data_IF_082533702894
#
_entry.id   IF_082533702894
#
_cell.length_a   1.000
_cell.length_b   1.000
_cell.length_c   1.000
_cell.angle_alpha   90.00
_cell.angle_beta   90.00
_cell.angle_gamma   90.00
#
_symmetry.space_group_name_H-M   'P 1'
#
loop_
_entity.id
_entity.type
_entity.pdbx_description
1 polymer ?
#
# COMPACT_ATOMS: atom_id res chain seq x y z
N UNK A 1 5.67 38.15 4.28
CA UNK A 1 5.75 39.02 2.97
C UNK A 1 4.58 39.01 2.35
N UNK A 2 3.98 40.65 1.70
CA UNK A 2 3.02 41.05 0.85
C UNK A 2 3.36 41.25 -0.28
N UNK A 3 2.55 40.53 -1.46
CA UNK A 3 2.79 41.09 -2.73
C UNK A 3 2.40 42.56 -3.17
N UNK A 4 3.31 42.99 -4.36
CA UNK A 4 3.38 44.72 -4.60
C UNK A 4 1.66 44.61 -4.89
N UNK A 5 0.91 43.95 -5.74
CA UNK A 5 -0.54 44.07 -5.84
C UNK A 5 -1.15 44.21 -4.25
N UNK A 6 -1.19 43.41 -3.34
CA UNK A 6 -1.61 43.47 -1.62
C UNK A 6 -1.57 44.67 -1.21
N UNK A 7 0.04 45.53 -1.18
CA UNK A 7 0.32 46.61 -1.12
C UNK A 7 -0.38 48.17 -2.05
N UNK A 8 -0.21 47.52 -2.96
CA UNK A 8 -1.44 48.79 -3.36
C UNK A 8 -2.65 48.65 -2.86
N UNK A 9 -3.56 47.75 -3.19
CA UNK A 9 -4.38 47.23 -2.05
C UNK A 9 -4.67 48.65 -0.71
N UNK A 10 -3.91 47.93 0.09
CA UNK A 10 -3.68 48.24 1.25
C UNK A 10 -3.35 49.98 1.68
N UNK A 11 -2.89 50.59 0.21
CA UNK A 11 -2.57 51.86 0.19
C UNK A 11 -3.76 52.66 -0.22
N UNK A 12 -4.59 52.42 -0.96
CA UNK A 12 -5.87 52.44 -2.14
C UNK A 12 -6.89 52.82 -0.55
N UNK A 13 -7.17 51.42 0.09
CA UNK A 13 -8.14 51.08 0.67
C UNK A 13 -7.87 50.68 2.16
N UNK A 14 -6.74 50.95 2.62
CA UNK A 14 -6.32 50.76 4.29
C UNK A 14 -6.98 49.78 4.98
N UNK A 15 -7.82 49.95 6.00
CA UNK A 15 -8.22 48.99 6.89
C UNK A 15 -9.56 48.65 6.53
N UNK A 16 -9.82 48.94 5.52
CA UNK A 16 -11.40 48.43 4.36
C UNK A 16 -11.00 47.44 3.60
N UNK A 17 -9.84 47.13 3.35
CA UNK A 17 -9.26 46.28 2.51
C UNK A 17 -9.99 45.10 2.38
N UNK A 18 -10.66 44.15 1.84
CA UNK A 18 -11.11 42.66 1.96
C UNK A 18 -9.82 42.03 1.83
N UNK A 19 -10.28 40.55 3.29
CA UNK A 19 -9.68 39.88 3.39
C UNK A 19 -10.25 38.58 2.96
N UNK A 20 -9.69 37.42 2.67
CA UNK A 20 -10.07 36.52 2.49
C UNK A 20 -9.44 35.19 3.18
N UNK A 21 -9.90 34.43 3.93
CA UNK A 21 -9.37 33.61 4.22
C UNK A 21 -8.92 32.11 3.56
N UNK A 22 -7.87 31.56 3.63
CA UNK A 22 -7.27 30.34 2.49
C UNK A 22 -7.50 29.05 3.32
N UNK A 23 -8.32 28.72 2.44
CA UNK A 23 -8.19 26.83 3.52
C UNK A 23 -6.89 26.72 3.21
N UNK A 24 -7.70 25.23 4.36
CA UNK A 24 -5.76 24.33 4.54
C UNK A 24 -5.26 23.56 2.56
N UNK A 25 -6.43 23.04 2.13
CA UNK A 25 -6.25 22.77 0.97
C UNK A 25 -5.57 23.48 -0.19
N UNK A 26 -6.19 24.80 -0.28
CA UNK A 26 -5.36 25.53 -1.12
C UNK A 26 -3.43 26.16 -0.30
N UNK A 27 -3.03 25.49 0.75
CA UNK A 27 -1.93 26.04 1.37
C UNK A 27 -0.95 24.92 1.03
N UNK A 28 -1.53 23.31 -0.11
CA UNK A 28 -1.15 22.52 -0.02
C UNK A 28 -1.17 22.24 -1.81
N UNK A 29 0.15 22.37 -2.04
CA UNK A 29 0.24 22.33 -3.69
C UNK A 29 1.52 21.17 -3.86
N UNK A 30 1.32 20.53 -4.67
CA UNK A 30 1.96 19.45 -5.06
C UNK A 30 2.05 18.82 -6.38
N UNK A 31 3.54 18.20 -6.80
CA UNK A 31 3.95 18.18 -7.61
C UNK A 31 4.90 16.97 -8.45
N UNK A 32 4.58 16.49 -9.20
CA UNK A 32 5.30 14.89 -9.39
C UNK A 32 6.34 15.85 -10.21
N UNK A 33 7.58 15.41 -10.08
CA UNK A 33 9.18 15.81 -10.87
C UNK A 33 8.85 14.39 -11.83
N UNK A 34 8.98 15.51 -13.24
CA UNK A 34 8.69 14.92 -14.48
C UNK A 34 10.07 15.41 -15.09
N UNK A 35 11.03 14.81 -16.17
CA UNK A 35 12.06 15.69 -16.96
C UNK A 35 11.35 16.52 -17.73
N UNK A 36 10.02 16.70 -18.17
CA UNK A 36 9.84 18.06 -18.94
C UNK A 36 9.32 19.13 -18.01
N UNK A 37 9.50 19.19 -16.42
CA UNK A 37 8.98 20.33 -15.39
C UNK A 37 9.90 21.18 -15.80
N UNK A 38 9.84 22.51 -16.17
CA UNK A 38 10.23 24.13 -16.73
C UNK A 38 10.29 24.34 -15.09
N UNK A 39 11.80 25.58 -14.54
CA UNK A 39 11.78 26.76 -13.95
C UNK A 39 10.49 27.47 -13.63
N UNK A 40 9.77 27.79 -15.10
CA UNK A 40 8.82 28.41 -15.40
C UNK A 40 7.33 27.82 -14.82
N UNK A 41 7.34 26.52 -14.79
CA UNK A 41 6.35 26.23 -13.70
C UNK A 41 6.28 25.86 -12.60
N UNK A 42 7.54 25.73 -12.02
CA UNK A 42 7.56 25.74 -10.26
C UNK A 42 7.82 27.26 -9.81
N UNK A 43 8.58 28.40 -10.72
CA UNK A 43 8.87 29.50 -10.07
C UNK A 43 8.12 30.32 -10.89
N UNK A 44 7.46 30.51 -11.98
CA UNK A 44 6.90 31.36 -12.98
C UNK A 44 7.62 31.70 -13.79
N UNK A 45 6.95 32.91 -14.69
CA UNK A 45 7.75 33.75 -15.86
C UNK A 45 6.56 34.41 -15.93
N UNK A 46 7.66 35.55 -16.52
CA UNK A 46 7.10 37.19 -16.99
C UNK A 46 5.97 36.93 -17.56
N UNK A 47 4.49 37.41 -18.11
CA UNK A 47 3.57 37.63 -19.04
C UNK A 47 3.82 39.15 -19.60
N UNK A 48 4.25 38.86 -21.20
CA UNK A 48 4.25 39.71 -21.76
C UNK A 48 3.13 40.66 -22.56
N UNK A 49 1.91 39.71 -22.13
CA UNK A 49 0.55 40.03 -22.09
C UNK A 49 -0.15 41.17 -21.01
N UNK A 50 0.52 40.89 -19.80
CA UNK A 50 -0.09 41.28 -18.97
C UNK A 50 0.70 42.81 -19.29
N UNK A 51 2.12 42.63 -19.01
CA UNK A 51 2.46 43.84 -19.26
C UNK A 51 2.09 45.10 -20.34
N UNK A 52 1.69 43.97 -21.50
CA UNK A 52 1.48 45.52 -22.50
C UNK A 52 -0.04 45.80 -22.24
N UNK A 53 -1.21 44.76 -21.24
CA UNK A 53 -2.08 45.50 -21.19
C UNK A 53 -1.84 46.25 -19.92
N UNK A 54 -1.25 46.03 -18.99
CA UNK A 54 -1.32 47.19 -17.95
C UNK A 54 -0.41 48.56 -17.83
N UNK A 55 -0.03 48.11 -18.93
CA UNK A 55 1.32 49.43 -19.91
C UNK A 55 2.66 49.43 -18.32
N UNK A 56 2.86 47.68 -17.80
CA UNK A 56 3.97 47.89 -17.11
C UNK A 56 5.05 47.61 -17.82
N UNK A 57 6.42 47.56 -17.27
CA UNK A 57 7.68 47.16 -17.82
C UNK A 57 7.47 45.64 -17.21
N UNK A 58 8.58 45.21 -17.84
CA UNK A 58 8.55 43.64 -17.34
C UNK A 58 9.43 42.91 -16.82
N UNK A 59 10.02 44.39 -15.95
CA UNK A 59 10.42 43.73 -14.43
C UNK A 59 9.65 44.63 -13.13
N UNK A 60 8.40 44.72 -14.07
CA UNK A 60 7.32 44.91 -12.50
C UNK A 60 6.55 43.45 -12.03
N UNK A 61 6.77 43.50 -10.75
CA UNK A 61 6.12 42.21 -9.88
C UNK A 61 4.78 42.05 -10.60
N UNK A 62 3.98 43.26 -11.11
CA UNK A 62 2.72 42.87 -11.03
C UNK A 62 2.80 41.91 -12.61
N UNK A 63 3.64 41.82 -13.63
CA UNK A 63 3.82 41.12 -14.40
C UNK A 63 3.85 39.48 -14.73
N UNK A 64 4.36 39.30 -13.68
CA UNK A 64 4.87 37.70 -13.23
C UNK A 64 3.00 36.67 -13.50
N UNK A 65 3.39 35.76 -13.89
CA UNK A 65 2.86 34.77 -13.82
C UNK A 65 3.30 33.89 -12.42
N UNK A 66 2.94 33.87 -11.63
CA UNK A 66 3.44 32.81 -10.77
C UNK A 66 3.40 31.31 -10.53
N UNK A 67 4.28 30.19 -10.67
CA UNK A 67 4.56 29.32 -10.50
C UNK A 67 3.91 28.59 -9.47
N UNK A 68 3.79 26.96 -9.37
CA UNK A 68 3.10 26.34 -8.03
C UNK A 68 4.04 26.83 -6.57
N UNK A 69 5.60 26.81 -6.74
CA UNK A 69 6.25 27.50 -5.53
C UNK A 69 5.52 28.29 -4.75
N UNK A 70 6.03 29.68 -5.82
CA UNK A 70 5.35 31.18 -5.04
C UNK A 70 3.73 30.90 -4.46
N UNK A 71 3.00 29.90 -5.20
CA UNK A 71 1.60 29.68 -4.76
C UNK A 71 1.54 28.80 -3.63
N UNK A 72 2.39 28.43 -2.97
CA UNK A 72 2.60 27.29 -1.77
C UNK A 72 2.49 28.46 -0.59
N UNK A 73 3.27 29.98 -0.78
CA UNK A 73 3.93 31.01 0.20
C UNK A 73 3.10 30.70 1.59
N UNK A 74 3.90 30.74 2.32
CA UNK A 74 3.05 30.16 3.63
C UNK A 74 2.31 28.64 3.77
N UNK A 75 2.18 27.76 3.11
CA UNK A 75 1.87 26.74 2.89
C UNK A 75 3.03 25.26 2.60
N UNK A 76 2.85 24.47 2.34
CA UNK A 76 3.31 23.42 2.01
C UNK A 76 3.73 22.91 0.34
N UNK A 77 5.06 23.25 -0.05
CA UNK A 77 5.07 22.43 -1.43
C UNK A 77 5.86 20.96 -1.31
N UNK A 78 5.18 19.84 -2.08
CA UNK A 78 5.36 18.82 -2.09
C UNK A 78 5.73 18.44 -3.38
N UNK A 79 6.92 17.92 -3.70
CA UNK A 79 7.78 17.07 -4.62
C UNK A 79 7.73 15.87 -4.89
N UNK A 80 7.00 14.95 -5.37
CA UNK A 80 7.75 13.29 -5.64
C UNK A 80 8.25 13.01 -6.87
N UNK A 81 9.15 12.21 -6.19
CA UNK A 81 10.19 11.26 -7.46
C UNK A 81 11.09 12.91 -7.64
N UNK A 82 11.86 13.51 -6.55
CA UNK A 82 12.44 14.13 -7.18
C UNK A 82 13.51 13.95 -7.79
N UNK A 83 14.33 12.78 -7.77
CA UNK A 83 15.12 12.18 -9.01
C UNK A 83 15.23 12.31 -10.46
N UNK A 84 13.69 12.20 -10.61
CA UNK A 84 13.25 12.85 -11.53
C UNK A 84 13.83 13.87 -12.59
N UNK A 85 13.90 15.33 -11.88
CA UNK A 85 13.69 16.39 -12.04
C UNK A 85 15.33 16.58 -12.45
N UNK A 86 15.13 17.34 -14.05
CA UNK A 86 16.31 17.70 -14.48
C UNK A 86 17.77 18.09 -13.54
N UNK A 87 18.43 18.03 -13.54
CA UNK A 87 19.69 18.21 -12.70
C UNK A 87 19.59 19.93 -12.84
N UNK A 88 19.62 20.61 -14.34
CA UNK A 88 19.67 21.70 -13.71
C UNK A 88 18.56 23.02 -13.09
N UNK A 89 17.23 21.87 -13.13
CA UNK A 89 16.21 22.97 -12.32
C UNK A 89 15.87 22.30 -10.91
N UNK A 90 17.23 21.28 -10.45
CA UNK A 90 17.77 21.10 -9.01
C UNK A 90 17.99 22.47 -9.12
N UNK A 91 18.95 22.92 -9.33
CA UNK A 91 20.15 23.73 -9.12
C UNK A 91 19.22 25.43 -9.14
N UNK A 92 18.21 25.10 -9.77
CA UNK A 92 17.32 26.22 -9.32
C UNK A 92 16.73 26.22 -8.52
N UNK A 93 16.16 25.25 -7.79
CA UNK A 93 16.23 25.27 -6.10
C UNK A 93 16.47 25.63 -5.26
N UNK A 94 18.36 25.85 -5.54
CA UNK A 94 19.13 26.07 -4.34
C UNK A 94 18.85 27.86 -3.72
N UNK A 95 18.39 28.87 -4.66
CA UNK A 95 18.20 29.89 -4.13
C UNK A 95 16.95 29.81 -2.56
N UNK A 96 16.33 29.22 -3.02
CA UNK A 96 14.99 28.79 -2.57
C UNK A 96 15.30 28.16 -1.27
N UNK A 97 15.56 27.34 -1.17
CA UNK A 97 16.16 26.28 0.61
C UNK A 97 17.29 26.83 0.94
N UNK A 98 18.14 27.91 0.35
CA UNK A 98 19.00 28.24 1.28
C UNK A 98 19.01 30.10 1.38
N UNK A 99 18.18 30.95 0.56
CA UNK A 99 18.48 32.38 0.92
C UNK A 99 16.49 32.26 1.16
N UNK A 100 15.63 31.48 0.81
CA UNK A 100 14.02 31.69 1.40
C UNK A 100 13.60 32.60 0.06
N UNK A 101 14.26 32.72 -0.93
CA UNK A 101 13.87 33.97 -2.34
C UNK A 101 13.73 33.25 -3.52
N UNK A 102 12.93 33.84 -4.18
CA UNK A 102 12.73 33.20 -5.73
C UNK A 102 13.36 34.74 -5.96
N UNK A 103 13.95 34.12 -7.92
CA UNK A 103 14.32 35.33 -8.94
C UNK A 103 13.77 34.76 -9.95
N UNK A 104 13.09 35.91 -10.60
CA UNK A 104 12.49 34.97 -12.05
C UNK A 104 13.52 35.52 -13.06
N UNK A 105 13.81 34.48 -13.46
CA UNK A 105 14.84 34.61 -15.25
C UNK A 105 15.66 36.06 -15.12
N UNK A 106 16.50 35.85 -14.12
CA UNK A 106 17.59 37.33 -13.86
C UNK A 106 17.03 38.83 -14.15
N UNK A 107 15.32 38.45 -13.89
CA UNK A 107 14.91 40.11 -13.31
C UNK A 107 15.30 40.78 -12.34
N UNK A 108 15.16 41.94 -11.80
CA UNK A 108 15.69 42.51 -10.53
C UNK A 108 14.34 41.96 -9.64
N UNK A 109 13.38 41.14 -9.39
CA UNK A 109 12.68 40.81 -8.43
C UNK A 109 13.29 39.95 -7.55
N UNK A 110 12.65 40.10 -6.62
CA UNK A 110 13.17 39.22 -5.10
C UNK A 110 12.24 38.99 -4.58
N UNK A 111 11.39 37.67 -4.66
CA UNK A 111 10.48 37.50 -3.95
C UNK A 111 10.40 36.38 -2.64
N UNK A 112 10.93 37.18 -1.39
CA UNK A 112 11.28 36.60 -0.07
C UNK A 112 9.62 35.31 -0.34
N UNK A 113 9.88 34.05 0.01
CA UNK A 113 9.02 32.78 0.67
C UNK A 113 8.87 32.58 1.81
N UNK A 114 7.92 32.03 2.18
CA UNK A 114 7.46 31.41 3.24
C UNK A 114 6.84 29.71 3.32
N UNK A 115 8.01 28.27 2.79
CA UNK A 115 7.36 27.47 2.39
C UNK A 115 8.04 26.19 3.11
N UNK A 116 7.19 25.56 3.35
CA UNK A 116 7.41 24.49 3.44
C UNK A 116 7.70 23.26 2.62
N UNK A 117 8.95 22.82 2.42
CA UNK A 117 9.25 21.99 1.37
C UNK A 117 9.47 20.94 1.51
N UNK A 118 8.87 19.92 0.87
CA UNK A 118 9.04 18.43 1.02
C UNK A 118 9.04 17.80 -0.19
N UNK A 119 10.06 16.48 -0.38
CA UNK A 119 10.36 16.32 -1.31
C UNK A 119 9.92 14.72 -0.96
N UNK A 120 9.92 13.51 -2.36
CA UNK A 120 9.90 12.44 -2.06
C UNK A 120 10.71 11.73 -3.14
N UNK A 121 11.48 10.46 -2.73
CA UNK A 121 12.56 9.88 -3.48
C UNK A 121 12.47 8.34 -3.19
N UNK A 122 12.63 7.60 -4.37
CA UNK A 122 12.69 6.16 -4.52
C UNK A 122 14.17 5.78 -4.68
N UNK A 123 14.88 5.07 -3.34
CA UNK A 123 16.20 4.95 -3.93
C UNK A 123 16.65 4.13 -4.92
N UNK A 124 16.19 3.35 -5.56
CA UNK A 124 16.50 2.45 -6.57
C UNK A 124 16.44 2.85 -7.59
N UNK A 125 15.29 4.21 -7.74
CA UNK A 125 15.01 4.59 -9.09
C UNK A 125 16.58 5.53 -9.95
N UNK A 126 17.33 5.64 -8.56
CA UNK A 126 18.28 7.09 -8.34
C UNK A 126 19.71 6.33 -9.43
N UNK A 127 19.48 5.21 -10.34
CA UNK A 127 20.36 4.78 -11.06
C UNK A 127 20.02 4.67 -12.37
N UNK A 128 18.52 4.53 -12.50
CA UNK A 128 17.47 4.35 -13.70
C UNK A 128 17.35 5.59 -14.38
N UNK A 129 16.69 6.63 -13.62
CA UNK A 129 16.07 7.47 -13.88
C UNK A 129 16.57 8.84 -13.65
N UNK A 130 17.82 9.22 -12.70
CA UNK A 130 18.13 10.40 -12.10
C UNK A 130 18.59 10.10 -11.04
N UNK A 131 19.44 11.03 -10.54
CA UNK A 131 19.52 11.37 -8.79
C UNK A 131 19.68 12.71 -8.51
N UNK A 132 19.20 12.30 -7.01
CA UNK A 132 19.20 14.09 -6.38
C UNK A 132 20.62 14.70 -6.62
N UNK A 133 21.38 15.62 -6.63
CA UNK A 133 22.94 16.44 -7.50
C UNK A 133 22.95 16.54 -5.85
N UNK A 134 24.40 16.02 -5.29
CA UNK A 134 24.71 15.98 -3.83
C UNK A 134 24.44 17.94 -3.51
N UNK A 135 24.97 19.06 -4.22
CA UNK A 135 24.55 20.08 -3.88
C UNK A 135 22.89 20.47 -3.46
N UNK A 136 21.99 19.76 -3.47
CA UNK A 136 21.00 19.52 -3.26
C UNK A 136 20.62 19.07 -2.27
N UNK A 137 20.81 17.81 -2.24
CA UNK A 137 20.95 16.86 -1.06
C UNK A 137 21.36 17.76 0.64
N UNK A 138 22.39 18.66 0.35
CA UNK A 138 23.35 19.42 0.76
C UNK A 138 22.42 20.20 2.11
N UNK A 139 21.51 20.68 1.12
CA UNK A 139 20.79 21.77 1.48
C UNK A 139 19.21 21.38 2.05
N UNK A 140 19.16 20.06 2.17
CA UNK A 140 17.89 19.26 2.54
C UNK A 140 18.00 19.23 3.84
N UNK A 141 17.27 20.29 5.03
CA UNK A 141 17.67 19.52 6.26
C UNK A 141 16.94 18.55 7.08
N UNK A 142 16.38 17.59 6.59
CA UNK A 142 16.19 16.41 7.09
C UNK A 142 15.88 15.50 6.23
N UNK A 143 16.15 13.83 6.60
CA UNK A 143 15.88 13.12 5.56
C UNK A 143 15.06 11.96 6.47
N UNK A 144 14.04 11.29 5.71
CA UNK A 144 13.39 10.32 6.85
C UNK A 144 13.37 9.02 5.75
N UNK A 145 13.46 7.84 6.27
CA UNK A 145 13.07 7.09 5.57
C UNK A 145 12.31 5.96 6.32
N UNK A 146 11.27 5.98 5.03
CA UNK A 146 10.68 4.97 5.38
C UNK A 146 10.44 3.77 5.07
N UNK A 147 10.10 2.89 6.01
CA UNK A 147 10.31 1.01 6.02
C UNK A 147 8.97 0.51 6.03
N UNK A 148 8.69 -0.83 6.02
CA UNK A 148 7.53 -1.72 6.18
C UNK A 148 7.30 -1.76 7.57
N UNK A 149 5.80 -2.19 7.09
CA UNK A 149 5.28 -2.29 8.66
C UNK A 149 6.07 -3.59 9.33
N UNK A 150 6.67 -3.01 10.71
CA UNK A 150 7.26 -3.93 11.17
C UNK A 150 6.61 -5.49 12.36
N UNK A 151 5.16 -4.83 12.19
CA UNK A 151 3.90 -5.78 12.71
C UNK A 151 3.22 -6.34 11.87
N UNK A 152 2.31 -7.44 11.56
CA UNK A 152 1.03 -7.93 10.68
C UNK A 152 -0.02 -6.86 10.97
N UNK A 153 -0.30 -6.65 12.35
CA UNK A 153 -0.97 -6.03 13.08
C UNK A 153 -1.23 -4.49 12.14
N UNK A 154 0.40 -3.35 12.18
CA UNK A 154 0.40 -2.87 11.26
C UNK A 154 0.04 -2.49 10.14
N UNK A 155 0.59 -3.63 9.38
CA UNK A 155 0.29 -3.49 7.92
C UNK A 155 -1.56 -4.14 7.84
N UNK A 156 -2.17 -4.57 8.46
CA UNK A 156 -3.36 -4.86 8.91
C UNK A 156 -3.99 -3.68 8.95
N UNK A 157 -3.74 -2.66 9.71
CA UNK A 157 -4.49 -1.06 9.48
C UNK A 157 -3.97 -0.12 8.47
N UNK A 158 -2.92 -0.19 7.84
CA UNK A 158 -2.95 0.43 6.97
C UNK A 158 -3.52 -0.13 5.52
N UNK A 159 -3.51 -1.23 5.43
CA UNK A 159 -4.63 -2.55 4.43
C UNK A 159 -5.88 -1.87 4.56
N UNK A 160 -6.29 -2.16 5.76
CA UNK A 160 -7.90 -1.54 6.15
C UNK A 160 -8.03 -0.10 5.47
N UNK A 161 -7.35 0.85 5.89
CA UNK A 161 -7.45 2.43 6.22
C UNK A 161 -7.33 2.27 4.29
N UNK A 162 -6.64 1.81 3.93
CA UNK A 162 -6.00 2.44 2.37
C UNK A 162 -7.00 1.52 1.34
N UNK A 163 -7.92 0.32 1.45
CA UNK A 163 -8.40 -0.54 0.58
C UNK A 163 -9.83 -0.08 0.41
N UNK A 164 -10.65 0.07 -1.10
CA UNK A 164 -12.09 0.39 -1.14
C UNK A 164 -12.47 -1.09 -0.77
N UNK A 165 -12.87 -1.16 0.86
CA UNK A 165 -13.82 -1.77 1.29
C UNK A 165 -15.46 -1.09 1.65
N UNK A 166 -15.91 -0.06 1.59
CA UNK A 166 -17.07 0.31 1.45
C UNK A 166 -17.59 0.37 0.59
N UNK A 167 -18.11 -0.38 0.08
CA UNK A 167 -18.58 -0.17 -1.45
C UNK A 167 -20.55 0.24 -1.05
N UNK A 168 -20.93 0.70 -2.55
CA UNK A 168 -22.19 0.73 -2.30
C UNK A 168 -22.93 -0.47 -3.10
N UNK A 169 -23.57 -1.35 -2.27
CA UNK A 169 -24.14 -2.67 -2.46
C UNK A 169 -24.49 -3.48 -1.70
N UNK A 170 -24.10 -4.91 -1.64
CA UNK A 170 -24.41 -5.96 -0.04
C UNK A 170 -23.07 -5.66 0.34
N UNK A 171 -23.67 -5.46 1.67
CA UNK A 171 -22.94 -5.04 2.86
C UNK A 171 -21.87 -6.00 3.11
N UNK A 172 -20.68 -5.53 3.13
CA UNK A 172 -19.31 -6.45 2.94
C UNK A 172 -18.31 -6.68 4.75
N UNK A 173 -18.77 -7.82 5.12
CA UNK A 173 -17.76 -7.67 6.01
C UNK A 173 -16.76 -8.56 5.94
N UNK A 174 -15.40 -8.15 6.15
CA UNK A 174 -13.56 -9.12 5.93
C UNK A 174 -13.27 -9.58 7.10
N UNK A 175 -13.20 -10.32 7.73
CA UNK A 175 -12.64 -11.35 8.84
C UNK A 175 -11.14 -10.85 8.83
N UNK A 176 -11.29 -11.15 10.12
CA UNK A 176 -9.91 -10.51 10.64
C UNK A 176 -8.41 -11.67 10.42
N UNK A 177 -8.86 -12.76 10.38
CA UNK A 177 -8.28 -13.54 9.54
C UNK A 177 -7.67 -13.81 8.00
N UNK A 178 -8.86 -13.02 7.17
CA UNK A 178 -8.69 -13.24 5.85
C UNK A 178 -7.57 -11.79 5.68
N UNK A 179 -7.58 -10.37 6.22
CA UNK A 179 -6.77 -9.59 6.22
C UNK A 179 -5.54 -10.45 7.22
N UNK A 180 -5.30 -10.97 7.90
CA UNK A 180 -4.17 -11.13 8.43
C UNK A 180 -3.65 -12.05 6.95
N UNK A 181 -4.19 -13.52 6.40
CA UNK A 181 -3.78 -14.13 6.11
C UNK A 181 -2.76 -12.93 4.79
N UNK A 182 -3.81 -12.33 4.15
CA UNK A 182 -3.72 -11.01 2.90
C UNK A 182 -2.24 -10.49 3.80
N UNK A 183 -1.85 -9.95 4.57
CA UNK A 183 -0.36 -9.12 4.80
C UNK A 183 0.11 -10.19 5.38
N UNK A 184 0.41 -11.18 5.77
CA UNK A 184 1.35 -12.29 5.76
C UNK A 184 1.72 -12.67 4.54
N UNK A 185 1.07 -12.68 3.31
CA UNK A 185 1.70 -12.91 1.90
C UNK A 185 2.71 -12.42 1.93
N UNK A 186 2.56 -10.71 2.39
CA UNK A 186 3.53 -9.66 2.03
C UNK A 186 4.53 -10.08 2.73
N UNK A 187 4.65 -10.38 4.13
CA UNK A 187 5.52 -10.59 5.23
C UNK A 187 6.59 -11.73 4.48
N UNK A 188 5.73 -12.94 4.09
CA UNK A 188 6.80 -14.22 3.39
C UNK A 188 7.57 -13.71 1.98
N UNK A 189 6.54 -12.63 1.73
CA UNK A 189 7.35 -12.91 0.22
C UNK A 189 8.09 -11.78 0.27
N UNK A 190 8.28 -10.83 1.28
CA UNK A 190 9.60 -9.83 1.80
C UNK A 190 10.98 -10.68 1.84
N UNK A 191 10.54 -12.04 2.68
CA UNK A 191 11.71 -12.60 3.06
C UNK A 191 11.57 -13.90 2.45
N UNK A 192 11.36 -14.16 1.36
CA UNK A 192 11.47 -15.52 0.56
C UNK A 192 12.44 -14.47 -0.59
N UNK A 193 13.55 -15.49 -0.97
CA UNK A 193 14.96 -15.31 -1.69
C UNK A 193 14.54 -15.29 -3.33
N UNK A 194 13.18 -16.22 -3.89
CA UNK A 194 12.78 -15.99 -4.81
C UNK A 194 12.35 -14.65 -5.52
N UNK A 195 12.08 -13.72 -4.43
CA UNK A 195 11.59 -12.48 -4.66
C UNK A 195 12.93 -11.97 -4.48
N UNK A 196 13.00 -10.80 -6.01
CA UNK A 196 13.84 -9.84 -5.79
C UNK A 196 13.68 -8.81 -4.71
N UNK A 197 15.04 -9.00 -3.52
CA UNK A 197 14.54 -8.27 -2.50
C UNK A 197 14.96 -6.54 -2.74
N UNK A 198 15.71 -6.39 -3.57
CA UNK A 198 15.74 -4.25 -4.14
C UNK A 198 14.08 -4.23 -4.69
N UNK A 199 13.68 -4.70 -5.26
CA UNK A 199 12.47 -4.15 -5.31
C UNK A 199 11.02 -4.67 -4.43
N UNK A 200 11.54 -5.30 -4.16
CA UNK A 200 11.03 -5.83 -1.99
C UNK A 200 9.41 -6.17 -2.93
N UNK A 201 8.38 -6.53 -1.53
CA UNK A 201 6.71 -6.85 -1.88
C UNK A 201 6.00 -5.44 -1.23
N UNK A 202 5.98 -4.34 -2.12
CA UNK A 202 5.71 -3.40 -1.51
C UNK A 202 4.34 -3.12 -1.13
N UNK A 203 3.99 -2.83 -0.18
CA UNK A 203 2.52 -1.95 0.81
C UNK A 203 1.34 -2.13 0.00
N UNK A 204 1.35 -1.59 -1.20
CA UNK A 204 0.24 -1.60 -2.56
C UNK A 204 -0.23 -3.32 -2.78
N UNK A 205 0.47 -4.20 -2.19
CA UNK A 205 -0.05 -5.76 -2.95
C UNK A 205 -0.78 -6.17 -1.32
N UNK A 206 -0.78 -5.91 -0.42
CA UNK A 206 -1.77 -6.22 0.18
C UNK A 206 -3.16 -6.08 0.09
N UNK A 207 -3.01 -4.66 -0.34
CA UNK A 207 -4.20 -3.45 -0.39
C UNK A 207 -4.65 -4.17 -1.53
N UNK A 208 -4.28 -4.16 -3.12
CA UNK A 208 -4.83 -4.58 -4.23
C UNK A 208 -5.40 -5.94 -3.72
N UNK A 209 -4.50 -7.12 -3.09
CA UNK A 209 -5.09 -8.38 -3.30
C UNK A 209 -6.38 -8.22 -2.11
N UNK A 210 -6.44 -7.39 -0.86
CA UNK A 210 -7.96 -7.65 -0.43
C UNK A 210 -9.14 -6.81 -1.21
N UNK A 211 -8.62 -5.91 -2.14
CA UNK A 211 -9.64 -5.27 -2.54
C UNK A 211 -10.07 -6.56 -3.39
N UNK A 212 -9.20 -7.16 -4.63
CA UNK A 212 -9.82 -8.31 -5.08
C UNK A 212 -10.32 -9.59 -4.88
N UNK A 213 -9.89 -9.78 -3.08
CA UNK A 213 -10.43 -10.99 -2.55
C UNK A 213 -11.94 -10.77 -2.25
N UNK A 214 -12.42 -9.20 -1.77
CA UNK A 214 -13.59 -8.56 -1.73
C UNK A 214 -14.45 -8.79 -3.04
N UNK A 215 -14.13 -8.62 -4.07
CA UNK A 215 -14.74 -8.57 -5.42
C UNK A 215 -14.61 -9.84 -5.89
N UNK A 216 -14.06 -10.60 -5.41
CA UNK A 216 -14.14 -12.34 -5.96
C UNK A 216 -15.27 -13.01 -5.30
N UNK A 217 -15.47 -12.48 -3.49
CA UNK A 217 -16.61 -12.96 -2.80
C UNK A 217 -17.90 -12.15 -3.10
N UNK A 218 -17.82 -10.67 -3.37
CA UNK A 218 -18.95 -10.27 -3.72
C UNK A 218 -19.65 -10.48 -5.15
N UNK A 219 -18.79 -11.00 -5.94
CA UNK A 219 -19.23 -11.47 -7.33
C UNK A 219 -20.14 -12.62 -6.61
N UNK A 220 -19.23 -13.37 -5.94
CA UNK A 220 -19.99 -15.15 -5.54
C UNK A 220 -20.94 -15.01 -5.06
N UNK A 221 -21.44 -13.73 -4.14
CA UNK A 221 -22.39 -13.53 -3.54
C UNK A 221 -23.61 -13.04 -4.54
N UNK A 222 -23.74 -12.57 -5.10
CA UNK A 222 -24.25 -11.68 -6.21
C UNK A 222 -24.58 -12.78 -6.97
N UNK A 223 -24.41 -13.85 -7.53
CA UNK A 223 -24.46 -15.26 -8.22
C UNK A 223 -25.03 -15.87 -7.45
N UNK A 224 -25.05 -15.96 -6.26
CA UNK A 224 -25.66 -17.02 -5.46
C UNK A 224 -26.76 -16.47 -4.59
N UNK A 225 -26.97 -15.09 -5.05
CA UNK A 225 -27.90 -14.40 -4.40
C UNK A 225 -27.82 -14.25 -2.77
N UNK A 226 -26.89 -14.24 -2.14
CA UNK A 226 -26.57 -13.59 -0.95
C UNK A 226 -26.48 -12.29 -0.34
N UNK A 227 -27.29 -12.17 0.71
CA UNK A 227 -27.46 -10.62 1.33
C UNK A 227 -26.53 -10.17 2.15
N UNK A 228 -25.03 -10.61 2.57
CA UNK A 228 -23.42 -10.74 2.95
C UNK A 228 -22.63 -11.16 1.81
N UNK A 229 -21.50 -10.02 1.85
CA UNK A 229 -20.15 -10.56 1.22
C UNK A 229 -19.25 -10.97 2.25
N UNK A 230 -19.00 -12.04 2.54
CA UNK A 230 -18.06 -12.53 3.13
C UNK A 230 -16.71 -13.34 2.22
N UNK A 231 -15.78 -12.66 2.16
CA UNK A 231 -14.86 -13.41 1.71
C UNK A 231 -13.99 -14.38 2.47
N UNK A 232 -13.58 -15.75 1.98
CA UNK A 232 -13.24 -17.18 2.18
C UNK A 232 -11.66 -16.98 1.40
N UNK A 233 -11.16 -17.94 2.37
CA UNK A 233 -9.59 -18.48 1.52
C UNK A 233 -9.67 -18.73 0.08
N UNK A 234 -10.26 -19.55 -0.44
CA UNK A 234 -10.71 -19.45 -1.94
C UNK A 234 -10.41 -18.04 -2.31
N UNK A 235 -10.90 -17.33 -1.85
CA UNK A 235 -11.14 -15.90 -2.92
C UNK A 235 -9.72 -15.16 -2.94
N UNK A 236 -9.38 -15.49 -2.17
CA UNK A 236 -7.52 -14.81 -2.27
C UNK A 236 -6.88 -15.50 -3.61
N UNK A 237 -7.56 -16.89 -3.72
CA UNK A 237 -6.58 -17.48 -5.42
C UNK A 237 -6.92 -16.82 -6.20
N UNK A 238 -8.37 -16.10 -5.96
CA UNK A 238 -8.73 -14.91 -7.29
C UNK A 238 -8.36 -14.22 -7.39
N UNK A 239 -7.45 -13.60 -6.24
CA UNK A 239 -6.58 -12.53 -6.44
C UNK A 239 -5.06 -12.54 -6.45
N UNK A 240 -4.93 -14.10 -7.48
CA UNK A 240 -3.08 -14.53 -7.91
C UNK A 240 -2.91 -13.25 -8.71
N UNK A 241 -3.37 -12.82 -9.53
CA UNK A 241 -3.30 -11.40 -10.59
C UNK A 241 -2.17 -10.34 -9.60
N UNK A 242 -3.27 -10.18 -8.48
CA UNK A 242 -2.81 -8.95 -7.81
C UNK A 242 -1.40 -9.13 -6.70
N UNK A 243 -1.30 -10.56 -6.64
CA UNK A 243 0.06 -11.01 -6.43
C UNK A 243 0.85 -11.04 -6.94
N UNK A 244 0.83 -11.42 -8.43
CA UNK A 244 1.81 -11.98 -9.48
C UNK A 244 2.82 -10.85 -10.04
N UNK A 245 1.68 -10.07 -9.89
CA UNK A 245 2.04 -8.46 -10.70
C UNK A 245 2.89 -7.49 -9.75
N UNK A 246 2.82 -7.76 -9.20
CA UNK A 246 3.52 -7.10 -7.78
C UNK A 246 4.64 -7.82 -7.01
N UNK A 247 5.23 -8.60 -7.97
CA UNK A 247 6.73 -9.45 -7.59
C UNK A 247 7.38 -9.34 -8.40
N UNK A 248 8.24 -8.84 -8.17
CA UNK A 248 9.73 -9.44 -9.45
C UNK A 248 10.36 -10.26 -8.51
N UNK A 249 10.81 -11.32 -9.67
CA UNK A 249 11.39 -12.76 -9.43
C UNK A 249 13.10 -12.63 -9.74
N UNK A 250 13.95 -13.44 -8.47
CA UNK A 250 15.66 -13.49 -8.90
C UNK A 250 14.94 -14.77 -9.86
N UNK A 251 16.03 -15.04 -10.82
CA UNK A 251 16.36 -16.15 -11.28
C UNK A 251 16.10 -17.26 -11.02
N UNK A 252 16.33 -17.54 -9.60
CA UNK A 252 15.59 -18.91 -9.51
C UNK A 252 14.28 -18.76 -9.01
N UNK A 253 13.41 -17.73 -8.85
CA UNK A 253 11.92 -17.35 -9.04
C UNK A 253 11.15 -17.57 -10.33
N UNK A 254 12.26 -17.47 -11.00
CA UNK A 254 11.38 -17.37 -12.62
C UNK A 254 11.82 -18.87 -12.85
N UNK A 255 12.64 -19.93 -12.45
CA UNK A 255 12.08 -20.93 -13.45
C UNK A 255 11.56 -21.68 -12.11
N UNK A 256 10.96 -20.97 -10.79
CA UNK A 256 9.74 -21.69 -10.62
C UNK A 256 8.07 -21.27 -10.89
N UNK A 257 8.20 -19.88 -11.55
CA UNK A 257 7.21 -19.46 -11.70
C UNK A 257 6.45 -18.62 -10.96
N UNK A 258 5.78 -17.30 -11.02
CA UNK A 258 5.43 -16.45 -10.24
C UNK A 258 4.34 -16.94 -9.64
N UNK A 259 3.02 -17.61 -10.18
CA UNK A 259 1.78 -18.26 -10.18
C UNK A 259 2.02 -19.30 -8.83
N UNK A 260 3.22 -20.33 -9.17
CA UNK A 260 3.55 -21.51 -7.97
C UNK A 260 3.96 -20.33 -6.58
N UNK A 261 4.93 -19.43 -7.05
CA UNK A 261 5.60 -18.95 -5.88
C UNK A 261 4.18 -18.13 -5.16
N UNK A 262 3.41 -17.83 -5.45
CA UNK A 262 1.84 -16.68 -5.02
C UNK A 262 0.82 -17.96 -4.00
N UNK A 263 0.92 -18.77 -5.04
CA UNK A 263 0.34 -20.28 -4.43
C UNK A 263 0.90 -20.86 -3.10
N UNK A 264 2.10 -20.73 -3.03
CA UNK A 264 2.97 -21.09 -1.48
C UNK A 264 2.42 -19.90 -0.79
N UNK A 265 2.67 -19.35 -0.99
CA UNK A 265 2.68 -17.88 -0.11
C UNK A 265 1.05 -17.80 0.52
N UNK A 266 0.35 -17.83 -0.24
CA UNK A 266 -0.92 -18.16 0.08
C UNK A 266 -1.22 -19.38 1.25
N UNK A 267 -1.02 -20.55 0.57
CA UNK A 267 -0.79 -21.70 1.39
C UNK A 267 0.07 -21.48 2.81
N UNK A 268 1.04 -21.11 2.58
CA UNK A 268 2.09 -20.83 3.81
C UNK A 268 0.96 -19.72 4.98
N UNK A 269 0.66 -18.54 4.44
CA UNK A 269 0.10 -17.70 5.09
C UNK A 269 -1.24 -18.58 6.01
N UNK A 270 -2.03 -19.14 5.11
CA UNK A 270 -3.47 -19.63 5.58
C UNK A 270 -2.85 -20.82 6.43
N UNK A 271 -1.73 -21.48 6.37
CA UNK A 271 -1.86 -22.63 7.17
C UNK A 271 -1.07 -21.72 8.73
N UNK A 272 0.12 -20.96 8.60
CA UNK A 272 0.46 -19.99 9.88
C UNK A 272 -0.44 -19.34 10.43
N UNK A 273 -1.70 -18.70 10.04
CA UNK A 273 -2.57 -18.07 10.53
C UNK A 273 -3.21 -18.81 11.36
N UNK A 274 -3.94 -20.16 11.09
CA UNK A 274 -4.77 -21.18 11.17
C UNK A 274 -3.87 -22.10 12.64
N UNK A 275 -2.30 -22.13 12.20
CA UNK A 275 -1.90 -22.78 13.95
C UNK A 275 -2.04 -21.89 15.25
N UNK A 276 -1.65 -20.03 14.62
CA UNK A 276 -2.30 -19.71 15.44
C UNK A 276 -3.37 -19.30 16.33
N UNK A 277 -4.22 -19.29 15.69
CA UNK A 277 -5.39 -19.43 15.97
C UNK A 277 -6.22 -20.47 16.38
N UNK A 278 -5.81 -21.22 15.66
CA UNK A 278 -6.54 -23.11 16.21
C UNK A 278 -5.60 -23.94 17.24
N UNK A 279 -4.13 -23.10 17.15
CA UNK A 279 -3.24 -23.93 17.89
C UNK A 279 -3.27 -24.49 19.09
N UNK A 280 -3.36 -25.84 19.59
CA UNK A 280 -4.36 -25.90 21.05
C UNK A 280 -5.60 -26.53 21.15
N UNK A 281 -6.10 -26.29 19.84
CA UNK A 281 -7.73 -26.70 20.06
C UNK A 281 -7.44 -28.69 19.74
N UNK A 282 -8.53 -29.48 20.35
CA UNK A 282 -8.61 -30.53 20.24
C UNK A 282 -9.32 -30.58 18.92
N UNK A 283 -8.63 -31.57 18.22
CA UNK A 283 -9.31 -31.79 16.86
C UNK A 283 -8.58 -33.57 16.43
N UNK A 284 -8.94 -33.86 17.36
CA UNK A 284 -8.55 -35.49 17.26
C UNK A 284 -10.05 -36.37 16.68
N UNK A 285 -11.11 -35.94 17.11
CA UNK A 285 -12.15 -36.46 16.45
C UNK A 285 -12.47 -36.16 14.74
N UNK A 286 -12.32 -34.99 14.46
CA UNK A 286 -11.67 -34.52 12.86
C UNK A 286 -10.50 -35.20 12.37
N UNK A 287 -9.52 -35.29 12.96
CA UNK A 287 -8.44 -36.66 12.23
C UNK A 287 -9.26 -37.83 12.57
N UNK A 288 -9.64 -38.48 13.03
CA UNK A 288 -10.27 -39.75 12.85
C UNK A 288 -10.93 -39.82 11.93
N UNK A 289 -11.97 -38.97 11.55
CA UNK A 289 -13.13 -38.87 10.83
C UNK A 289 -12.30 -39.32 9.34
N UNK A 290 -11.54 -38.56 9.08
CA UNK A 290 -10.44 -38.36 7.83
C UNK A 290 -9.71 -39.33 7.93
N UNK A 291 -8.99 -40.06 8.95
CA UNK A 291 -8.36 -41.31 8.74
C UNK A 291 -9.58 -42.62 8.18
N UNK A 292 -10.59 -42.60 8.77
CA UNK A 292 -11.70 -44.07 8.84
C UNK A 292 -11.72 -44.17 7.26
N UNK A 293 -11.71 -42.85 6.56
CA UNK A 293 -11.99 -42.33 4.61
C UNK A 293 -13.22 -41.34 4.70
N UNK A 294 -13.59 -40.48 6.19
CA UNK A 294 -14.54 -39.65 5.63
C UNK A 294 -14.33 -38.89 4.89
N UNK A 295 -15.08 -37.89 4.16
CA UNK A 295 -14.66 -36.66 3.14
C UNK A 295 -15.33 -35.98 3.14
N UNK A 296 -14.99 -34.67 3.05
CA UNK A 296 -15.71 -33.10 3.39
C UNK A 296 -15.47 -32.99 1.20
N UNK A 297 -16.48 -32.44 0.42
CA UNK A 297 -16.70 -32.21 -0.62
C UNK A 297 -17.37 -30.56 -0.05
N UNK A 298 -16.81 -29.84 -0.63
CA UNK A 298 -17.23 -27.85 -0.55
C UNK A 298 -16.60 -27.63 -1.94
N UNK A 299 -17.80 -27.03 -2.88
CA UNK A 299 -17.60 -26.31 -3.90
C UNK A 299 -17.18 -24.84 -4.24
N UNK A 300 -16.35 -24.45 -4.55
CA UNK A 300 -15.83 -22.84 -4.43
C UNK A 300 -16.67 -21.90 -4.23
N UNK A 301 -17.76 -22.44 -5.59
CA UNK A 301 -18.99 -22.06 -5.92
C UNK A 301 -20.19 -21.50 -5.02
N UNK A 302 -20.22 -22.52 -3.73
CA UNK A 302 -21.32 -23.15 -3.00
C UNK A 302 -21.60 -22.20 -2.04
N UNK A 303 -22.95 -21.92 -1.65
CA UNK A 303 -23.92 -21.16 -1.19
C UNK A 303 -23.02 -21.58 0.04
N UNK A 304 -23.30 -20.19 1.05
CA UNK A 304 -22.67 -20.53 2.72
C UNK A 304 -23.57 -21.91 3.12
N UNK A 305 -24.60 -21.92 3.30
CA UNK A 305 -25.32 -22.79 3.85
C UNK A 305 -25.72 -24.28 3.34
N UNK A 306 -24.97 -24.23 2.15
CA UNK A 306 -24.21 -25.56 1.28
C UNK A 306 -23.39 -26.07 2.22
N UNK A 307 -22.21 -25.35 2.18
CA UNK A 307 -21.17 -25.31 2.72
C UNK A 307 -21.10 -26.28 4.55
N UNK A 308 -22.05 -25.05 5.40
CA UNK A 308 -22.35 -25.45 6.98
C UNK A 308 -22.76 -26.83 6.73
N UNK A 309 -24.00 -27.51 5.53
CA UNK A 309 -24.48 -28.77 6.12
C UNK A 309 -23.59 -29.76 5.73
N UNK A 310 -22.04 -29.50 4.69
CA UNK A 310 -21.13 -30.66 4.49
C UNK A 310 -20.24 -30.13 6.24
N UNK A 311 -20.11 -29.34 6.61
CA UNK A 311 -19.58 -29.17 7.94
C UNK A 311 -19.75 -29.86 9.27
N UNK A 312 -21.53 -30.05 9.22
CA UNK A 312 -22.01 -30.90 9.89
C UNK A 312 -22.00 -32.43 9.74
N UNK A 313 -21.24 -32.90 8.85
CA UNK A 313 -21.06 -34.04 8.42
C UNK A 313 -19.48 -34.85 9.17
N UNK A 314 -18.74 -33.53 9.33
CA UNK A 314 -17.37 -33.90 10.17
C UNK A 314 -17.59 -33.20 11.33
N UNK A 315 -17.06 -34.61 12.54
CA UNK A 315 -17.38 -34.60 14.15
C UNK A 315 -16.51 -33.59 14.33
N UNK A 316 -16.95 -32.94 15.36
CA UNK A 316 -16.10 -31.73 15.66
C UNK A 316 -15.53 -30.47 14.77
N UNK A 317 -15.68 -30.37 13.90
CA UNK A 317 -15.34 -29.13 13.21
C UNK A 317 -16.44 -27.90 13.46
N UNK A 318 -17.45 -28.20 13.57
CA UNK A 318 -18.28 -26.83 14.01
C UNK A 318 -17.70 -26.16 15.38
N UNK A 319 -17.52 -27.02 16.21
CA UNK A 319 -17.15 -26.81 17.73
C UNK A 319 -15.79 -26.12 17.55
N UNK A 320 -14.90 -26.53 16.36
CA UNK A 320 -13.54 -26.31 16.15
C UNK A 320 -13.87 -24.63 16.26
N UNK A 321 -14.35 -24.36 15.18
CA UNK A 321 -14.36 -23.23 14.09
C UNK A 321 -14.65 -21.89 15.36
N UNK A 322 -16.23 -22.13 16.32
CA UNK A 322 -16.46 -22.05 17.75
C UNK A 322 -15.82 -21.56 18.42
N UNK A 323 -14.92 -22.53 19.20
CA UNK A 323 -14.33 -22.04 19.82
C UNK A 323 -13.25 -21.42 19.58
N UNK A 324 -12.54 -20.88 18.23
CA UNK A 324 -11.32 -20.58 17.92
C UNK A 324 -11.67 -19.41 17.71
N UNK A 325 -13.02 -18.84 17.43
CA UNK A 325 -13.18 -17.28 17.48
C UNK A 325 -13.21 -17.32 16.04
N UNK A 326 -13.21 -17.51 15.13
CA UNK A 326 -13.43 -17.68 13.71
C UNK A 326 -14.62 -17.12 13.28
N UNK A 327 -15.95 -17.69 14.19
CA UNK A 327 -16.86 -17.05 13.79
C UNK A 327 -17.00 -15.61 14.33
N UNK A 328 -18.07 -14.97 13.20
CA UNK A 328 -17.99 -13.25 13.14
C UNK A 328 -19.37 -13.08 14.88
N UNK A 329 -18.97 -11.98 15.22
CA UNK A 329 -19.59 -11.10 16.38
C UNK A 329 -20.91 -10.46 15.79
N UNK A 330 -21.35 -11.10 14.73
CA UNK A 330 -22.62 -10.59 14.26
C UNK A 330 -23.83 -11.33 14.14
N UNK A 331 -24.68 -10.81 15.25
CA UNK A 331 -26.27 -11.51 15.51
C UNK A 331 -26.88 -12.37 14.33
N UNK A 332 -26.58 -13.59 14.47
CA UNK A 332 -27.73 -14.13 13.76
C UNK A 332 -27.16 -15.76 13.26
N UNK A 333 -26.12 -15.89 12.59
CA UNK A 333 -25.68 -16.94 12.13
C UNK A 333 -23.95 -17.01 11.83
N UNK A 334 -23.45 -17.22 12.98
CA UNK A 334 -22.05 -17.50 12.70
C UNK A 334 -21.26 -18.55 12.71
N UNK A 335 -22.39 -19.33 11.31
CA UNK A 335 -21.41 -20.73 10.86
C UNK A 335 -20.79 -20.38 9.59
N UNK A 336 -20.89 -19.03 8.67
CA UNK A 336 -20.67 -18.57 7.60
C UNK A 336 -19.57 -18.17 7.68
N UNK A 337 -18.37 -17.95 8.80
CA UNK A 337 -16.75 -18.04 8.96
C UNK A 337 -16.17 -19.58 8.70
N UNK A 338 -16.59 -20.14 9.62
CA UNK A 338 -16.22 -21.78 9.36
C UNK A 338 -15.65 -22.38 8.08
N UNK A 339 -16.28 -21.44 7.35
CA UNK A 339 -16.24 -22.17 5.82
C UNK A 339 -14.57 -21.66 5.44
N UNK A 340 -13.73 -21.02 6.14
CA UNK A 340 -13.12 -20.74 5.19
C UNK A 340 -11.51 -20.78 5.41
N UNK A 341 -11.14 -21.83 6.16
CA UNK A 341 -10.12 -22.56 7.02
C UNK A 341 -9.76 -24.02 6.12
N UNK A 342 -10.94 -24.60 5.82
CA UNK A 342 -11.03 -26.05 4.81
C UNK A 342 -11.56 -25.61 3.04
N UNK A 343 -9.92 -25.19 2.56
CA UNK A 343 -10.34 -24.90 1.03
C UNK A 343 -9.64 -25.49 0.10
N UNK A 344 -9.84 -25.20 -0.75
CA UNK A 344 -9.41 -26.14 -2.33
C UNK A 344 -8.21 -25.92 -2.75
N UNK A 345 -7.70 -27.39 -3.16
CA UNK A 345 -6.87 -26.97 -4.75
C UNK A 345 -7.40 -27.21 -5.68
N UNK A 346 -7.08 -26.29 -6.69
CA UNK A 346 -7.60 -26.26 -8.26
C UNK A 346 -7.89 -27.97 -8.79
N UNK A 347 -8.76 -28.29 -9.29
CA UNK A 347 -8.92 -29.06 -10.69
C UNK A 347 -7.96 -29.68 -11.05
N UNK A 348 -7.52 -30.85 -10.96
CA UNK A 348 -5.70 -31.43 -11.38
C UNK A 348 -5.15 -31.97 -10.22
N UNK A 349 -5.30 -32.01 -9.47
CA UNK A 349 -4.28 -32.19 -8.43
C UNK A 349 -4.75 -32.80 -6.79
N UNK A 350 -4.58 -33.71 -6.73
CA UNK A 350 -5.55 -35.04 -5.86
C UNK A 350 -6.29 -34.42 -4.55
N UNK A 351 -7.46 -34.61 -3.52
CA UNK A 351 -8.10 -34.23 -3.33
C UNK A 351 -6.81 -33.70 -1.77
N UNK A 352 -7.69 -32.48 -1.15
CA UNK A 352 -7.38 -31.81 0.01
C UNK A 352 -6.53 -32.80 1.00
N UNK A 353 -6.13 -32.78 2.04
CA UNK A 353 -5.66 -33.44 3.10
C UNK A 353 -5.51 -31.90 4.02
N UNK A 354 -6.47 -31.64 4.62
CA UNK A 354 -6.13 -31.10 6.27
C UNK A 354 -5.11 -31.38 6.76
N UNK A 355 -4.18 -30.46 6.70
CA UNK A 355 -3.05 -30.34 7.55
C UNK A 355 -3.06 -29.70 8.55
N UNK A 356 -3.18 -30.82 9.71
CA UNK A 356 -3.66 -30.46 11.16
C UNK A 356 -2.20 -30.68 11.86
N UNK A 357 -2.03 -29.82 12.73
CA UNK A 357 -0.48 -29.56 13.45
C UNK A 357 -0.31 -30.75 14.32
N UNK A 358 0.26 -32.04 14.07
CA UNK A 358 0.77 -33.45 14.58
C UNK A 358 0.40 -34.66 13.80
N UNK A 359 0.01 -34.65 12.72
CA UNK A 359 -0.25 -35.74 12.46
C UNK A 359 0.29 -35.80 10.89
N UNK A 360 1.32 -36.99 11.03
CA UNK A 360 2.17 -36.99 9.59
C UNK A 360 1.80 -38.11 8.98
N UNK A 361 0.60 -38.05 8.11
CA UNK A 361 0.21 -38.69 7.26
C UNK A 361 1.09 -38.98 5.90
N UNK A 362 1.38 -40.70 6.15
CA UNK A 362 2.82 -40.66 4.93
C UNK A 362 1.97 -41.22 4.14
N UNK A 363 2.00 -40.21 3.13
CA UNK A 363 2.12 -40.43 1.59
C UNK A 363 3.82 -40.86 0.82
N UNK A 364 3.55 -42.09 0.67
CA UNK A 364 4.60 -42.31 -0.51
C UNK A 364 4.40 -41.02 -1.59
N UNK A 365 5.79 -40.22 -1.77
CA UNK A 365 7.23 -40.15 -2.50
C UNK A 365 7.69 -38.71 -2.18
N UNK A 366 8.73 -38.42 -2.10
CA UNK A 366 9.95 -38.01 -1.92
C UNK A 366 10.15 -36.66 -1.38
N UNK A 367 11.21 -37.16 -0.74
CA UNK A 367 12.21 -35.92 0.14
C UNK A 367 11.15 -35.39 1.58
N UNK A 368 12.02 -35.33 3.08
CA UNK A 368 11.48 -34.73 3.82
C UNK A 368 12.30 -33.08 3.35
N UNK A 369 11.66 -31.91 3.42
CA UNK A 369 11.91 -30.88 4.53
C UNK A 369 11.71 -30.98 5.82
N UNK A 370 13.19 -30.75 6.32
CA UNK A 370 13.42 -30.72 7.76
C UNK A 370 12.83 -29.56 8.38
N UNK A 371 11.90 -29.99 9.58
CA UNK A 371 11.41 -29.29 10.90
C UNK A 371 12.45 -28.26 11.02
N UNK A 372 12.28 -27.01 10.99
CA UNK A 372 12.87 -25.90 11.64
C UNK A 372 12.34 -25.44 12.67
N UNK A 373 13.04 -25.48 14.09
CA UNK A 373 12.86 -25.36 15.29
C UNK A 373 12.71 -23.57 15.31
N UNK A 374 11.58 -23.19 15.73
CA UNK A 374 11.15 -22.32 15.85
C UNK A 374 11.85 -21.65 17.33
N UNK A 375 12.90 -21.46 17.25
CA UNK A 375 13.40 -20.50 18.47
C UNK A 375 14.59 -19.59 17.48
N UNK A 376 14.51 -18.56 17.31
CA UNK A 376 15.41 -17.37 16.60
C UNK A 376 14.89 -15.74 16.77
N UNK A 377 15.20 -15.07 17.62
CA UNK A 377 14.94 -13.68 17.73
C UNK A 377 15.41 -13.49 16.60
N UNK A 378 14.39 -12.71 15.84
CA UNK A 378 15.16 -11.52 14.94
C UNK A 378 15.90 -10.23 14.94
N UNK A 379 17.18 -11.02 14.23
CA UNK A 379 17.81 -9.89 14.08
C UNK A 379 17.66 -8.97 12.37
N UNK A 380 17.40 -8.19 12.36
CA UNK A 380 17.20 -7.63 10.95
C UNK A 380 18.57 -7.36 10.41
N UNK A 381 19.37 -7.77 9.53
CA UNK A 381 20.15 -7.38 8.86
C UNK A 381 19.17 -6.20 7.60
N UNK A 382 20.46 -5.45 7.43
CA UNK A 382 20.41 -3.93 6.56
C UNK A 382 20.07 -4.34 5.18
N UNK A 383 19.08 -4.38 4.72
CA UNK A 383 18.44 -4.40 3.52
C UNK A 383 17.42 -4.54 2.94
N UNK A 384 16.52 -3.89 3.63
CA UNK A 384 15.00 -3.42 2.83
C UNK A 384 15.32 -2.32 2.38
N UNK A 385 14.32 -2.51 1.10
CA UNK A 385 14.13 -1.30 0.57
C UNK A 385 13.70 -0.18 1.05
N UNK A 386 14.09 1.12 1.08
CA UNK A 386 13.80 2.32 1.69
C UNK A 386 13.34 3.33 0.74
N UNK A 387 12.40 4.17 0.96
CA UNK A 387 11.76 5.25 0.73
C UNK A 387 11.76 6.60 1.48
N UNK A 388 12.44 7.70 1.15
CA UNK A 388 12.98 8.57 1.75
C UNK A 388 12.24 9.85 1.20
N UNK A 389 11.67 10.53 2.66
CA UNK A 389 11.56 11.44 2.44
C UNK A 389 12.13 12.67 3.28
N UNK A 390 12.68 13.93 2.43
CA UNK A 390 13.05 14.83 2.78
C UNK A 390 12.14 15.59 3.17
N UNK A 391 12.48 16.53 4.11
CA UNK A 391 11.94 17.84 4.34
C UNK A 391 12.76 18.37 4.73
N UNK A 392 12.63 20.09 3.98
CA UNK A 392 13.15 21.21 4.17
C UNK A 392 12.76 22.70 5.41
N UNK A 393 13.89 23.01 5.50
CA UNK A 393 13.65 23.40 7.03
C UNK A 393 12.73 24.93 7.18
N UNK A 394 12.04 24.67 8.56
CA UNK A 394 11.53 25.78 8.97
C UNK A 394 12.32 27.43 9.38
N UNK A 395 12.14 28.40 8.75
CA UNK A 395 12.80 29.82 9.57
C UNK A 395 11.27 30.30 9.78
#
# INVERSE_FOLDING_TARGET
>A
PISKYARLVLEEQGDDASVAWVSRDNRFVEKLATPDVTMADIIGDVDPIKAARGGHILADELTIHYGLLPRANRGIFAMNELPDLAGKIQVGLFNILQEGDIQVKGYPIRLPLDVFLVFTANPEDYTARGKIITPLKDRIGAEIQTHYPTEVSIGIAITRQEAWLDRDGIPTEVPDFIAEIVERIAFLGREDKRIDQRSGVSQRMPITVLESVVSSAERRALLLGEDHVVPRVADIYGALPAITGKMELEYEGELHGADKIARELIQQSASFTFDIRAGGADVDDIIEYFETGGALQVGEDAAASACVQGFETVPGLLELVENVGLAPVAAGDGIEDALVLVDHIPEGEQPVRLHLPGAELDLAHEQPVQACEARRVLRFDEGAVEGHICAGQWR
#
